data_IF_252428005632
#
_entry.id   IF_252428005632
#
_cell.length_a   1.000
_cell.length_b   1.000
_cell.length_c   1.000
_cell.angle_alpha   90.00
_cell.angle_beta   90.00
_cell.angle_gamma   90.00
#
_symmetry.space_group_name_H-M   'P 1'
#
loop_
_entity.id
_entity.type
_entity.pdbx_description
1 polymer ?
#
# COMPACT_ATOMS: atom_id res chain seq x y z
N UNK A 1 -11.70 23.16 7.15
CA UNK A 1 -11.07 21.89 6.63
C UNK A 1 -9.76 22.10 5.97
N UNK A 2 -9.05 21.45 6.47
CA UNK A 2 -7.47 21.40 5.79
C UNK A 2 -7.74 20.92 4.63
N UNK A 3 -7.40 21.64 3.26
CA UNK A 3 -7.21 20.71 2.08
C UNK A 3 -5.55 20.54 1.81
N UNK A 4 -5.44 19.41 1.61
CA UNK A 4 -3.90 18.57 1.11
C UNK A 4 -3.66 19.40 0.10
N UNK A 5 -2.25 19.18 0.23
CA UNK A 5 -1.50 20.33 -1.21
C UNK A 5 -1.11 18.90 -2.49
N UNK A 6 -1.43 18.16 -2.60
CA UNK A 6 -1.61 16.83 -3.51
C UNK A 6 -3.03 16.19 -3.42
N UNK A 7 -3.02 15.66 -4.67
CA UNK A 7 -4.10 14.64 -5.01
C UNK A 7 -4.17 13.20 -4.51
N UNK A 8 -4.70 12.65 -2.82
CA UNK A 8 -3.64 11.73 -2.50
C UNK A 8 -4.22 10.42 -3.58
N UNK A 9 -3.22 9.56 -3.39
CA UNK A 9 -3.38 8.03 -4.57
C UNK A 9 -3.48 7.20 -3.46
N UNK A 10 -2.45 6.79 -2.11
CA UNK A 10 -2.47 5.85 -1.35
C UNK A 10 -1.70 6.83 0.16
N UNK A 11 -2.10 5.77 1.59
CA UNK A 11 -2.10 6.16 2.59
C UNK A 11 -1.16 5.60 3.33
N UNK A 12 -0.22 5.60 4.01
CA UNK A 12 0.57 4.64 5.05
C UNK A 12 0.51 5.66 6.44
N UNK A 13 -0.68 4.26 7.27
CA UNK A 13 -0.13 5.12 8.72
C UNK A 13 0.72 4.27 9.86
N UNK A 14 1.15 5.25 10.35
CA UNK A 14 2.27 4.87 11.29
C UNK A 14 2.54 5.39 12.77
N UNK A 15 1.89 4.82 13.93
CA UNK A 15 1.89 5.08 15.27
C UNK A 15 0.80 6.51 15.57
N UNK A 16 1.86 7.78 15.46
CA UNK A 16 0.68 8.57 15.59
C UNK A 16 0.94 9.49 14.49
N UNK A 17 1.36 9.25 13.30
CA UNK A 17 1.37 10.31 11.80
C UNK A 17 0.91 9.07 10.95
N UNK A 18 0.86 10.09 9.59
CA UNK A 18 0.50 8.90 8.29
C UNK A 18 1.68 9.73 7.11
N UNK A 19 1.54 8.75 6.19
CA UNK A 19 2.51 9.70 4.87
C UNK A 19 1.63 9.40 3.83
N UNK A 20 1.26 10.46 2.98
CA UNK A 20 0.40 10.83 2.01
C UNK A 20 1.47 10.70 0.88
N UNK A 21 0.68 9.72 -0.11
CA UNK A 21 1.62 9.62 -1.43
C UNK A 21 0.67 10.29 -2.10
N UNK A 22 1.14 11.54 -3.44
CA UNK A 22 0.56 11.84 -4.35
C UNK A 22 0.45 11.41 -5.37
N UNK A 23 -0.75 11.55 -6.24
CA UNK A 23 -0.93 10.82 -7.41
C UNK A 23 0.40 11.49 -8.80
N UNK A 24 1.11 12.74 -8.12
CA UNK A 24 2.19 13.23 -8.86
C UNK A 24 3.76 12.75 -7.94
N UNK A 25 3.50 11.87 -6.99
CA UNK A 25 4.49 11.89 -6.26
C UNK A 25 5.32 12.22 -5.53
N UNK A 26 5.00 13.19 -4.94
CA UNK A 26 4.29 14.13 -3.76
C UNK A 26 4.28 13.43 -2.88
N UNK A 27 5.14 13.36 -1.49
CA UNK A 27 4.68 13.12 -0.25
C UNK A 27 4.24 14.23 0.71
N UNK A 28 3.51 13.78 1.74
CA UNK A 28 3.25 14.72 2.34
C UNK A 28 2.99 14.07 3.89
N UNK A 29 3.52 14.69 5.39
CA UNK A 29 3.39 14.10 6.44
C UNK A 29 2.37 14.47 7.22
N UNK A 30 1.87 13.75 8.06
CA UNK A 30 0.33 14.04 8.51
C UNK A 30 0.59 13.63 10.15
N UNK A 31 0.43 14.33 11.24
CA UNK A 31 -0.04 14.01 12.56
C UNK A 31 -1.11 13.35 12.48
N UNK A 32 -1.93 12.78 13.91
CA UNK A 32 -3.00 12.16 14.33
C UNK A 32 -4.28 12.79 14.12
N UNK A 33 -3.84 14.20 14.18
CA UNK A 33 -4.68 15.19 13.97
C UNK A 33 -5.36 15.85 12.75
N UNK A 34 -4.38 15.46 11.72
CA UNK A 34 -4.77 15.75 10.38
C UNK A 34 -4.08 17.23 9.57
N UNK A 35 -2.99 17.37 10.69
CA UNK A 35 -2.44 18.46 10.04
C UNK A 35 -1.15 17.94 9.18
N UNK A 36 -1.04 19.23 8.48
CA UNK A 36 0.08 18.57 7.36
C UNK A 36 1.50 19.13 8.38
N UNK A 37 2.13 18.28 8.45
CA UNK A 37 3.97 18.41 9.15
C UNK A 37 4.47 18.66 8.25
N UNK A 38 4.75 18.38 6.73
CA UNK A 38 5.69 18.31 5.82
C UNK A 38 5.17 18.26 4.53
N UNK A 39 5.83 18.36 3.58
CA UNK A 39 5.37 18.07 1.95
C UNK A 39 6.81 17.82 0.99
N UNK A 40 7.01 16.85 0.36
CA UNK A 40 8.07 16.54 -0.22
C UNK A 40 8.40 15.84 -1.24
N UNK A 41 8.82 16.47 -2.11
CA UNK A 41 9.08 16.01 -3.72
C UNK A 41 9.98 14.97 -4.00
N UNK A 42 10.24 13.55 -3.62
CA UNK A 42 11.69 13.12 -4.35
C UNK A 42 12.07 12.76 -5.60
N UNK A 43 10.99 12.78 -6.38
CA UNK A 43 11.28 12.72 -8.08
C UNK A 43 10.02 13.51 -8.80
N UNK A 44 10.30 13.82 -9.69
CA UNK A 44 8.90 14.39 -10.86
C UNK A 44 8.43 13.02 -11.08
N UNK A 45 8.74 11.93 -11.06
CA UNK A 45 8.02 10.75 -11.65
C UNK A 45 6.85 10.44 -10.44
N UNK A 46 5.89 9.80 -10.37
CA UNK A 46 4.78 9.02 -9.80
C UNK A 46 5.18 8.25 -9.16
N UNK A 47 5.25 7.64 -8.05
CA UNK A 47 5.30 6.77 -7.25
C UNK A 47 4.39 5.82 -7.28
N UNK A 48 5.02 4.50 -8.09
CA UNK A 48 4.56 3.60 -8.83
C UNK A 48 3.96 2.04 -7.28
N UNK A 49 5.11 2.20 -6.22
CA UNK A 49 4.62 1.33 -5.28
C UNK A 49 5.39 2.43 -3.86
N UNK A 50 5.09 1.54 -2.79
CA UNK A 50 5.70 1.70 -1.61
C UNK A 50 5.41 1.01 -0.21
N UNK A 51 6.01 0.75 0.81
CA UNK A 51 5.46 0.72 2.06
C UNK A 51 6.46 1.17 3.22
N UNK A 52 5.58 1.35 4.15
CA UNK A 52 6.59 2.30 5.34
C UNK A 52 6.96 0.59 6.30
N UNK A 53 8.16 1.36 6.69
CA UNK A 53 9.20 0.71 7.90
C UNK A 53 9.44 1.64 8.86
N UNK A 54 10.46 0.98 10.03
CA UNK A 54 10.20 1.48 11.18
C UNK A 54 11.59 2.72 10.65
N UNK A 55 12.52 2.61 9.78
CA UNK A 55 12.83 3.97 9.26
C UNK A 55 12.81 4.53 7.90
N UNK A 56 11.56 4.04 7.46
CA UNK A 56 11.04 5.48 6.61
C UNK A 56 10.30 4.77 5.77
N UNK A 57 10.00 5.66 4.70
CA UNK A 57 9.05 5.23 3.25
C UNK A 57 10.13 4.78 2.43
N UNK A 58 10.18 3.20 2.10
CA UNK A 58 10.59 2.82 0.94
C UNK A 58 9.93 2.77 -0.08
N UNK A 59 10.32 3.37 -1.26
CA UNK A 59 9.06 3.65 -2.34
C UNK A 59 10.32 3.54 -3.60
N UNK A 60 9.12 3.40 -4.63
CA UNK A 60 10.05 2.84 -5.99
C UNK A 60 9.50 4.07 -7.68
N UNK A 61 10.11 4.41 -8.04
CA UNK A 61 9.78 5.35 -9.43
C UNK A 61 9.96 4.34 -10.50
N UNK A 62 8.89 3.90 -11.45
CA UNK A 62 9.19 3.71 -13.02
C UNK A 62 9.37 3.95 -13.98
N UNK A 63 10.43 4.15 -14.70
CA UNK A 63 11.15 5.00 -15.61
C UNK A 63 10.46 4.56 -16.97
N UNK A 64 9.83 5.38 -17.80
CA UNK A 64 9.18 4.62 -18.86
C UNK A 64 9.70 5.20 -19.48
N UNK A 65 11.21 4.96 -20.17
CA UNK A 65 12.05 4.86 -20.43
C UNK A 65 12.63 3.75 -21.64
N UNK A 66 13.23 4.03 -22.32
CA UNK A 66 13.68 2.24 -23.66
C UNK A 66 14.09 1.55 -22.90
N UNK A 67 14.90 1.25 -21.67
CA UNK A 67 15.49 0.78 -20.86
C UNK A 67 14.28 -0.32 -19.83
N UNK A 68 13.36 -0.04 -19.57
CA UNK A 68 12.41 0.34 -18.54
C UNK A 68 12.87 -0.36 -17.21
N UNK A 69 13.23 1.09 -16.71
CA UNK A 69 14.31 0.98 -15.43
C UNK A 69 13.41 1.50 -14.39
N UNK A 70 13.74 1.62 -13.03
CA UNK A 70 13.34 1.69 -12.01
C UNK A 70 14.32 2.33 -11.04
N UNK A 71 14.02 3.26 -10.06
CA UNK A 71 14.77 3.72 -9.00
C UNK A 71 13.70 3.19 -7.63
N UNK A 72 14.29 2.92 -6.86
CA UNK A 72 13.82 2.80 -5.24
C UNK A 72 14.48 3.09 -4.45
N UNK A 73 14.25 3.94 -3.40
CA UNK A 73 14.88 4.68 -2.62
C UNK A 73 14.07 4.82 -0.87
N UNK A 74 14.48 4.80 -0.27
CA UNK A 74 14.16 5.19 1.36
C UNK A 74 14.55 6.54 1.52
N UNK A 75 12.82 7.04 2.01
CA UNK A 75 12.81 8.13 2.60
C UNK A 75 12.24 8.12 4.00
N UNK A 76 13.53 8.88 4.88
CA UNK A 76 13.03 8.84 6.14
C UNK A 76 11.68 9.84 6.83
N UNK A 77 11.38 8.88 7.67
CA UNK A 77 10.17 9.58 8.31
C UNK A 77 10.45 10.47 8.67
N UNK A 78 11.96 10.93 9.30
CA UNK A 78 11.97 11.88 10.33
C UNK A 78 11.21 13.46 9.34
N UNK A 79 11.62 13.15 7.99
CA UNK A 79 11.48 14.14 7.34
C UNK A 79 10.11 14.99 7.40
N UNK A 80 9.06 13.81 7.56
CA UNK A 80 7.61 14.19 8.02
C UNK A 80 7.14 14.52 9.51
N UNK A 81 7.97 14.36 10.32
CA UNK A 81 7.65 14.89 11.73
C UNK A 81 8.04 16.07 11.76
N UNK A 82 9.45 16.43 11.83
CA UNK A 82 9.79 18.00 12.23
C UNK A 82 10.30 19.12 11.40
N UNK A 83 9.75 18.82 10.04
CA UNK A 83 10.34 19.75 9.51
C UNK A 83 9.17 20.98 9.20
N UNK A 84 9.06 21.97 9.85
CA UNK A 84 8.69 23.06 10.12
C UNK A 84 9.06 24.54 9.47
N UNK A 85 9.45 24.01 8.46
CA UNK A 85 10.04 24.65 7.03
C UNK A 85 9.33 24.50 5.97
N UNK A 86 8.77 25.22 5.34
CA UNK A 86 8.50 24.99 3.65
C UNK A 86 10.08 24.49 3.03
N UNK A 87 10.14 23.74 2.52
CA UNK A 87 11.05 23.38 1.88
C UNK A 87 10.96 23.94 0.40
N UNK A 88 11.28 24.87 -0.33
CA UNK A 88 11.30 25.14 -1.37
C UNK A 88 11.53 24.06 -2.41
N UNK A 89 10.82 23.63 -3.50
CA UNK A 89 11.11 22.68 -4.32
C UNK A 89 12.12 22.99 -4.73
N UNK A 90 13.29 22.35 -5.00
CA UNK A 90 14.41 22.98 -6.36
C UNK A 90 13.90 22.20 -7.39
N UNK A 91 13.34 22.28 -8.45
CA UNK A 91 13.52 21.75 -9.53
C UNK A 91 14.54 21.14 -10.41
N UNK A 92 15.84 21.32 -10.15
CA UNK A 92 16.87 20.64 -10.60
C UNK A 92 17.68 19.81 -9.82
N UNK A 93 17.21 18.65 -9.46
CA UNK A 93 18.02 17.27 -9.66
C UNK A 93 18.05 16.75 -11.28
N UNK A 94 19.20 17.02 -11.50
CA UNK A 94 19.84 16.07 -12.93
C UNK A 94 19.55 14.48 -12.61
N UNK A 95 19.41 13.51 -13.91
CA UNK A 95 18.81 12.35 -14.15
C UNK A 95 19.74 11.48 -13.52
N UNK A 96 20.56 11.92 -12.87
CA UNK A 96 21.76 11.01 -12.10
C UNK A 96 21.65 10.86 -10.55
N UNK A 97 21.36 11.61 -9.58
CA UNK A 97 21.09 11.69 -8.69
C UNK A 97 20.23 11.26 -7.83
N UNK A 98 19.36 10.05 -8.37
CA UNK A 98 18.20 9.51 -7.22
C UNK A 98 17.22 10.21 -6.71
N UNK A 99 16.80 9.79 -5.91
CA UNK A 99 15.93 10.22 -5.04
C UNK A 99 15.57 11.48 -4.19
N UNK A 100 15.37 12.50 -4.29
CA UNK A 100 15.43 13.78 -3.49
C UNK A 100 15.39 13.05 -1.86
N UNK A 101 16.22 13.46 -0.91
CA UNK A 101 16.12 13.11 0.34
C UNK A 101 16.20 11.47 0.80
N UNK A 102 16.75 11.02 -0.33
CA UNK A 102 16.62 9.13 0.27
C UNK A 102 18.01 8.95 0.96
N UNK A 103 18.01 7.89 2.07
CA UNK A 103 18.86 7.59 2.89
C UNK A 103 19.69 6.48 2.38
N UNK A 104 18.86 5.79 1.49
CA UNK A 104 19.31 4.86 0.13
C UNK A 104 18.51 5.20 -0.45
N UNK A 105 19.43 4.52 -1.71
CA UNK A 105 18.50 4.74 -3.12
C UNK A 105 19.29 3.09 -3.82
N UNK A 106 18.60 3.40 -4.88
CA UNK A 106 18.87 1.56 -5.94
C UNK A 106 18.28 2.33 -7.86
N UNK A 107 19.05 2.53 -8.59
CA UNK A 107 18.74 2.01 -9.97
C UNK A 107 18.43 0.64 -10.06
N UNK A 108 17.20 -0.02 -10.53
CA UNK A 108 17.01 -1.44 -10.60
C UNK A 108 17.23 -1.54 -12.70
N UNK A 109 17.43 -2.51 -13.29
CA UNK A 109 16.85 -2.99 -14.53
C UNK A 109 15.47 -3.38 -14.90
N UNK A 110 14.54 -2.92 -15.08
CA UNK A 110 13.66 -3.46 -14.93
C UNK A 110 12.03 -2.73 -14.26
N UNK A 111 10.64 -3.10 -14.24
CA UNK A 111 9.81 -2.38 -13.94
C UNK A 111 9.65 -3.08 -12.30
N UNK A 112 9.34 -2.27 -10.98
CA UNK A 112 8.63 -2.58 -9.90
C UNK A 112 7.17 -3.36 -9.93
N UNK A 113 7.03 -4.05 -9.71
CA UNK A 113 5.42 -4.14 -9.37
C UNK A 113 4.62 -3.95 -8.63
N UNK A 114 5.53 -3.97 -7.17
CA UNK A 114 4.91 -3.95 -5.90
C UNK A 114 5.61 -4.05 -4.69
N UNK A 115 5.90 -2.92 -3.64
CA UNK A 115 6.77 -3.48 -2.30
C UNK A 115 5.53 -4.02 -1.82
N UNK A 116 5.84 -4.81 -0.83
CA UNK A 116 5.64 -5.10 0.55
C UNK A 116 6.60 -5.07 1.82
N UNK A 117 5.95 -4.12 2.79
CA UNK A 117 7.38 -3.98 4.02
C UNK A 117 6.50 -4.01 5.62
N UNK A 118 7.13 -4.02 6.31
CA UNK A 118 7.33 -4.03 7.71
C UNK A 118 8.04 -4.11 8.89
N UNK A 119 8.38 -3.71 9.55
CA UNK A 119 9.81 -3.57 10.62
C UNK A 119 10.88 -3.15 9.75
N UNK A 120 11.92 -4.10 9.86
CA UNK A 120 13.13 -3.67 9.18
C UNK A 120 13.73 -4.74 7.96
N UNK A 121 12.42 -5.19 7.56
CA UNK A 121 12.60 -5.61 6.17
C UNK A 121 11.28 -5.36 5.25
N UNK A 122 11.59 -5.39 3.67
CA UNK A 122 10.96 -5.06 2.68
C UNK A 122 11.35 -5.84 1.44
N UNK A 123 10.25 -6.61 0.73
CA UNK A 123 10.21 -7.05 -0.27
C UNK A 123 9.30 -6.51 -1.61
N UNK A 124 9.88 -6.81 -2.46
CA UNK A 124 9.65 -6.15 -3.97
C UNK A 124 9.70 -6.95 -4.99
N UNK A 125 8.70 -6.99 -5.91
CA UNK A 125 8.46 -7.95 -6.84
C UNK A 125 9.29 -6.90 -8.32
N UNK A 126 10.44 -7.38 -9.28
CA UNK A 126 10.39 -7.00 -10.36
C UNK A 126 10.21 -7.66 -11.72
N UNK A 127 9.75 -7.60 -12.80
CA UNK A 127 8.46 -7.73 -13.54
C UNK A 127 9.45 -8.70 -14.53
N UNK A 128 8.96 -9.92 -14.27
CA UNK A 128 10.06 -11.07 -14.84
C UNK A 128 10.93 -11.33 -14.26
N UNK A 129 11.24 -10.91 -13.69
CA UNK A 129 12.99 -11.12 -12.94
C UNK A 129 13.22 -12.11 -11.74
N UNK A 130 12.35 -11.86 -10.80
CA UNK A 130 11.54 -12.20 -9.33
C UNK A 130 11.58 -11.59 -8.41
N UNK A 131 11.31 -12.14 -7.15
CA UNK A 131 11.19 -11.53 -5.88
C UNK A 131 12.52 -11.10 -4.83
N UNK A 132 12.54 -9.94 -4.70
CA UNK A 132 13.82 -10.16 -3.71
C UNK A 132 12.76 -9.30 -2.11
N UNK A 133 13.84 -9.95 -1.73
CA UNK A 133 13.82 -9.49 0.49
C UNK A 133 14.86 -9.04 0.40
N UNK A 134 14.44 -7.83 1.00
CA UNK A 134 15.93 -7.16 1.94
C UNK A 134 15.79 -6.42 3.14
N UNK A 135 16.75 -6.77 3.85
CA UNK A 135 16.93 -6.14 5.46
C UNK A 135 17.32 -4.81 5.53
N UNK A 136 16.85 -4.02 6.26
CA UNK A 136 17.16 -2.60 6.46
C UNK A 136 18.00 -2.58 7.87
N UNK A 137 19.35 -2.01 7.83
CA UNK A 137 19.84 -1.63 8.85
C UNK A 137 19.93 -0.07 9.24
N UNK A 138 19.71 0.43 10.19
CA UNK A 138 19.95 2.03 10.39
C UNK A 138 21.39 1.83 11.47
N UNK A 139 22.35 2.82 11.01
CA UNK A 139 22.74 2.93 11.96
C UNK A 139 23.34 4.52 12.26
N UNK A 140 22.39 5.26 12.89
CA UNK A 140 22.17 6.58 13.08
C UNK A 140 20.86 7.23 11.79
N UNK A 141 22.04 8.21 11.10
CA UNK A 141 21.08 8.19 9.90
C UNK A 141 21.84 7.71 8.47
N UNK A 142 22.42 7.07 8.78
CA UNK A 142 23.16 5.85 7.60
C UNK A 142 21.98 4.81 7.56
N UNK A 143 21.39 4.02 6.40
CA UNK A 143 20.62 3.24 5.52
C UNK A 143 21.69 2.11 4.99
N UNK A 144 21.70 0.78 5.21
CA UNK A 144 22.25 0.43 4.58
C UNK A 144 20.99 -0.79 4.62
N UNK A 145 20.95 -1.65 3.02
CA UNK A 145 19.96 -2.59 2.70
C UNK A 145 20.75 -3.83 2.23
N UNK A 146 21.01 -4.61 2.68
CA UNK A 146 20.92 -6.20 2.26
C UNK A 146 19.67 -7.50 1.53
N UNK A 147 20.46 -7.82 0.70
CA UNK A 147 19.95 -8.98 0.48
C UNK A 147 19.59 -10.28 1.22
N UNK A 148 18.63 -10.41 1.48
CA UNK A 148 18.38 -11.66 2.63
C UNK A 148 18.45 -12.78 1.35
N UNK A 149 17.48 -13.09 0.04
CA UNK A 149 17.39 -13.89 -0.02
C UNK A 149 16.31 -13.32 -1.59
N UNK A 150 16.61 -13.80 -2.70
CA UNK A 150 15.79 -13.63 -3.84
C UNK A 150 15.65 -15.19 -4.35
N UNK A 151 13.92 -14.67 -5.10
CA UNK A 151 13.63 -16.26 -5.76
C UNK A 151 13.09 -15.62 -7.31
N UNK A 152 12.78 -16.59 -8.10
CA UNK A 152 12.48 -16.79 -9.49
C UNK A 152 10.73 -15.91 -9.42
N UNK A 153 10.60 -14.61 -10.28
CA UNK A 153 9.00 -14.74 -10.42
C UNK A 153 8.05 -15.69 -10.58
N UNK A 154 6.97 -15.99 -9.54
CA UNK A 154 6.02 -16.91 -9.66
C UNK A 154 5.61 -17.38 -10.77
N UNK A 155 5.34 -18.38 -10.93
CA UNK A 155 4.35 -18.60 -12.08
C UNK A 155 3.21 -19.22 -11.35
N UNK A 156 2.11 -18.54 -12.39
CA UNK A 156 0.43 -18.18 -11.93
C UNK A 156 0.00 -19.35 -12.83
N UNK A 157 -0.85 -20.07 -12.06
CA UNK A 157 -1.33 -21.97 -12.18
C UNK A 157 -2.67 -22.03 -12.75
N UNK A 158 -3.16 -21.28 -11.71
CA UNK A 158 -4.87 -21.90 -11.60
C UNK A 158 -5.86 -20.26 -12.17
N UNK A 159 -4.87 -19.35 -13.10
CA UNK A 159 -5.52 -18.62 -13.97
C UNK A 159 -6.58 -19.32 -15.20
N UNK A 160 -7.96 -19.67 -15.12
CA UNK A 160 -8.60 -20.42 -15.83
C UNK A 160 -9.21 -19.46 -16.78
N UNK A 161 -8.84 -17.70 -16.82
CA UNK A 161 -9.87 -16.76 -17.47
C UNK A 161 -8.45 -15.81 -18.62
N UNK A 162 -8.88 -15.73 -19.70
CA UNK A 162 -8.65 -14.73 -20.60
C UNK A 162 -7.00 -13.90 -20.29
N UNK A 163 -5.96 -14.41 -20.93
CA UNK A 163 -4.78 -13.92 -20.62
C UNK A 163 -4.62 -12.70 -19.41
N UNK A 164 -5.35 -12.60 -18.38
CA UNK A 164 -5.38 -11.30 -17.53
C UNK A 164 -3.44 -11.64 -17.54
N UNK A 165 -2.74 -10.54 -17.62
CA UNK A 165 -1.57 -10.34 -16.81
C UNK A 165 -1.43 -11.03 -15.62
N UNK A 166 -0.95 -11.78 -14.87
CA UNK A 166 -1.05 -11.98 -13.77
C UNK A 166 0.15 -11.37 -12.87
N UNK A 167 0.02 -10.37 -13.00
CA UNK A 167 1.14 -8.93 -12.27
C UNK A 167 0.46 -9.17 -10.29
N UNK A 168 1.45 -9.17 -9.71
CA UNK A 168 1.87 -9.17 -8.47
C UNK A 168 0.94 -7.88 -8.04
N UNK A 169 -0.26 -7.74 -7.38
CA UNK A 169 -0.90 -6.62 -6.78
C UNK A 169 -0.61 -6.21 -5.49
N UNK A 170 -0.56 -6.98 -4.88
CA UNK A 170 0.24 -6.84 -3.70
C UNK A 170 0.77 -7.99 -2.60
N UNK A 171 2.23 -7.45 -1.71
CA UNK A 171 3.09 -8.13 -1.35
C UNK A 171 2.82 -7.84 0.21
N UNK A 172 2.74 -8.68 0.99
CA UNK A 172 2.16 -8.57 2.54
C UNK A 172 3.09 -9.15 3.47
N UNK A 173 3.83 -8.60 4.45
CA UNK A 173 4.49 -9.55 5.08
C UNK A 173 3.71 -10.26 6.31
N UNK A 174 3.28 -11.17 6.73
CA UNK A 174 1.89 -12.17 7.60
C UNK A 174 2.90 -12.90 8.85
N UNK A 175 2.32 -12.89 9.39
CA UNK A 175 2.85 -14.24 10.81
C UNK A 175 3.16 -15.25 10.07
N UNK A 176 2.86 -15.95 9.26
CA UNK A 176 3.44 -17.12 8.66
C UNK A 176 4.03 -16.86 7.84
N UNK A 177 4.45 -15.82 7.10
CA UNK A 177 5.64 -15.72 6.08
C UNK A 177 5.04 -14.15 5.01
N UNK A 178 5.61 -14.55 3.85
CA UNK A 178 5.14 -13.25 3.02
C UNK A 178 4.11 -13.77 1.66
N UNK A 179 3.26 -13.44 2.33
CA UNK A 179 2.09 -13.56 1.05
C UNK A 179 1.64 -12.80 -0.10
N UNK A 180 2.24 -13.10 -1.34
CA UNK A 180 1.99 -12.70 -2.71
C UNK A 180 0.61 -13.26 -3.21
N UNK A 181 -0.08 -11.95 -3.66
CA UNK A 181 -1.22 -11.78 -4.22
C UNK A 181 -1.20 -11.03 -5.82
N UNK A 182 -1.70 -12.31 -6.48
CA UNK A 182 -1.77 -12.08 -8.32
C UNK A 182 -2.63 -11.15 -8.23
N UNK A 183 -3.01 -10.52 -9.80
CA UNK A 183 -4.11 -9.61 -10.12
C UNK A 183 -5.46 -10.51 -10.11
N UNK A 184 -5.14 -11.59 -10.78
CA UNK A 184 -6.11 -12.96 -11.29
C UNK A 184 -7.06 -13.60 -9.64
N UNK A 185 -6.02 -13.01 -8.26
CA UNK A 185 -6.45 -14.11 -7.22
C UNK A 185 -6.25 -15.05 -6.85
N UNK A 186 -4.82 -15.82 -7.75
CA UNK A 186 -3.87 -16.83 -6.87
C UNK A 186 -2.96 -15.97 -6.03
N UNK A 187 -2.62 -16.79 -4.90
CA UNK A 187 -2.30 -16.11 -4.15
C UNK A 187 -0.70 -17.22 -3.48
N UNK A 188 0.47 -17.29 -3.31
CA UNK A 188 1.29 -17.58 -3.14
C UNK A 188 1.88 -17.17 -1.40
N UNK A 189 1.99 -17.99 -0.49
CA UNK A 189 2.93 -18.12 0.76
C UNK A 189 4.61 -18.45 0.58
N UNK A 190 5.43 -17.55 1.25
CA UNK A 190 6.52 -17.64 0.64
C UNK A 190 7.02 -17.65 2.24
N UNK A 191 8.25 -18.77 2.75
CA UNK A 191 8.70 -18.66 3.73
C UNK A 191 9.50 -17.26 3.98
N UNK A 192 9.55 -16.86 5.35
CA UNK A 192 9.83 -15.53 5.42
C UNK A 192 11.65 -15.19 5.46
N UNK A 193 12.30 -16.48 6.06
CA UNK A 193 13.78 -16.43 5.99
C UNK A 193 14.16 -17.27 4.76
N UNK A 194 13.73 -17.66 3.57
CA UNK A 194 14.64 -18.33 2.48
C UNK A 194 13.89 -18.15 0.96
N UNK A 195 12.04 -17.59 1.16
CA UNK A 195 11.41 -17.45 0.26
C UNK A 195 10.97 -18.40 -0.33
N UNK A 196 11.14 -20.14 0.39
CA UNK A 196 10.76 -20.79 -0.14
C UNK A 196 9.09 -21.16 -0.37
N UNK A 197 8.76 -21.38 -0.98
CA UNK A 197 6.93 -21.53 -1.47
C UNK A 197 6.80 -22.72 0.10
N UNK A 198 5.80 -22.42 0.79
CA UNK A 198 4.89 -22.52 1.63
C UNK A 198 3.64 -23.59 1.45
N UNK A 199 2.74 -22.55 0.65
CA UNK A 199 1.52 -22.98 -0.08
C UNK A 199 0.89 -21.96 -0.89
N UNK A 200 0.01 -22.11 -1.73
CA UNK A 200 -1.00 -21.51 -2.55
C UNK A 200 -1.94 -21.87 -2.84
N UNK A 201 -3.08 -20.74 -3.40
CA UNK A 201 -4.19 -20.89 -3.41
C UNK A 201 -4.92 -19.84 -4.08
N UNK A 202 -6.55 -20.04 -4.40
CA UNK A 202 -7.00 -19.16 -5.27
C UNK A 202 -8.39 -18.46 -4.24
N UNK A 203 -8.29 -17.02 -4.59
CA UNK A 203 -9.50 -16.86 -4.36
C UNK A 203 -10.47 -16.27 -5.51
N UNK A 204 -11.22 -17.02 -5.04
CA UNK A 204 -12.70 -16.95 -6.76
C UNK A 204 -13.36 -15.28 -6.80
N UNK A 205 -12.43 -14.16 -7.45
CA UNK A 205 -13.12 -13.76 -7.67
C UNK A 205 -13.46 -12.83 -8.45
N UNK A 206 -14.35 -11.57 -8.97
CA UNK A 206 -14.73 -11.32 -10.33
C UNK A 206 -14.42 -10.41 -11.16
N UNK A 207 -13.63 -10.03 -10.21
CA UNK A 207 -12.94 -8.60 -10.18
C UNK A 207 -11.74 -8.96 -9.76
N UNK A 208 -10.65 -7.98 -10.77
CA UNK A 208 -9.20 -7.68 -10.71
C UNK A 208 -8.59 -7.46 -9.12
N UNK A 209 -7.74 -8.38 -8.18
CA UNK A 209 -7.09 -7.61 -7.20
C UNK A 209 -6.60 -6.07 -7.18
N UNK A 210 -7.12 -5.44 -6.70
CA UNK A 210 -6.25 -4.23 -6.35
C UNK A 210 -4.97 -3.88 -5.51
N UNK A 211 -5.52 -4.45 -4.58
CA UNK A 211 -4.50 -3.99 -2.89
C UNK A 211 -4.89 -5.20 -2.00
N UNK A 212 -3.94 -5.22 -1.00
CA UNK A 212 -4.46 -5.90 0.10
C UNK A 212 -3.72 -5.42 1.26
N UNK A 213 -4.33 -5.83 2.36
CA UNK A 213 -4.03 -4.74 3.84
C UNK A 213 -3.76 -6.28 4.83
N UNK A 214 -3.19 -6.22 5.79
CA UNK A 214 -3.20 -7.04 6.97
C UNK A 214 -3.08 -6.99 8.05
N UNK A 215 -3.79 -7.48 8.94
CA UNK A 215 -3.98 -7.68 10.33
C UNK A 215 -3.79 -8.28 11.39
N UNK A 216 -2.81 -8.39 12.11
CA UNK A 216 -2.97 -9.45 12.68
C UNK A 216 -3.64 -10.32 13.77
N UNK A 217 -4.90 -9.21 13.77
CA UNK A 217 -5.83 -10.02 14.57
C UNK A 217 -7.04 -10.75 13.55
N UNK A 218 -7.25 -9.90 12.70
CA UNK A 218 -7.94 -10.28 11.72
C UNK A 218 -7.68 -10.55 10.50
N UNK A 219 -6.15 -11.13 9.91
CA UNK A 219 -6.44 -11.71 8.81
C UNK A 219 -5.81 -10.50 8.09
N UNK A 220 -6.62 -11.13 6.82
CA UNK A 220 -6.20 -9.99 5.15
C UNK A 220 -7.06 -9.71 4.52
N UNK A 221 -7.57 -8.52 4.03
CA UNK A 221 -8.64 -7.77 3.43
C UNK A 221 -7.71 -7.95 2.16
N UNK A 222 -8.54 -8.33 0.87
CA UNK A 222 -7.81 -7.94 -0.46
C UNK A 222 -9.21 -7.23 -0.81
N UNK A 223 -8.79 -6.00 -1.48
CA UNK A 223 -9.67 -5.38 -2.29
C UNK A 223 -9.41 -5.62 -3.77
N UNK A 224 -10.74 -5.57 -4.91
CA UNK A 224 -10.70 -5.66 -5.66
C UNK A 224 -10.98 -4.20 -6.14
N UNK A 225 -11.20 -3.98 -7.57
CA UNK A 225 -11.30 -2.76 -8.81
C UNK A 225 -12.33 -3.08 -8.43
N UNK A 226 -13.49 -3.91 -8.42
CA UNK A 226 -15.16 -3.74 -8.56
C UNK A 226 -15.68 -3.60 -7.01
N UNK A 227 -16.86 -4.42 -7.04
CA UNK A 227 -17.72 -4.46 -6.34
C UNK A 227 -17.92 -5.25 -4.83
N UNK A 228 -16.68 -5.72 -4.65
CA UNK A 228 -16.19 -7.08 -3.69
C UNK A 228 -14.41 -7.08 -3.16
N UNK A 229 -14.93 -7.10 -1.89
CA UNK A 229 -13.59 -7.36 -0.87
C UNK A 229 -13.71 -9.03 -0.67
N UNK A 230 -12.52 -9.96 -0.19
CA UNK A 230 -12.59 -10.99 0.12
C UNK A 230 -11.33 -10.76 1.70
N UNK A 231 -12.16 -11.91 2.85
CA UNK A 231 -11.32 -11.85 4.08
C UNK A 231 -10.50 -12.91 3.97
N UNK A 232 -9.49 -12.80 3.95
CA UNK A 232 -8.88 -14.12 4.60
C UNK A 232 -8.51 -14.14 5.94
N UNK A 233 -8.84 -15.23 6.88
CA UNK A 233 -7.89 -15.58 8.28
C UNK A 233 -6.34 -15.79 8.03
N UNK A 234 -5.83 -15.19 9.48
CA UNK A 234 -5.09 -15.47 9.69
C UNK A 234 -3.82 -16.44 9.13
N UNK A 235 -4.62 -17.60 8.88
CA UNK A 235 -3.88 -18.79 8.46
C UNK A 235 -4.47 -19.25 6.93
N UNK A 236 -4.93 -18.40 6.42
CA UNK A 236 -5.07 -18.29 4.90
C UNK A 236 -5.94 -19.34 4.51
N UNK A 237 -6.75 -19.86 5.62
CA UNK A 237 -7.42 -21.26 5.54
C UNK A 237 -9.04 -21.01 5.33
N UNK A 238 -9.46 -20.20 5.76
CA UNK A 238 -10.70 -19.57 5.46
C UNK A 238 -11.08 -18.33 4.20
N UNK A 239 -11.59 -18.24 4.11
CA UNK A 239 -11.75 -16.86 2.71
C UNK A 239 -13.29 -16.60 2.89
N UNK A 240 -13.93 -15.41 2.94
CA UNK A 240 -14.90 -14.93 3.23
C UNK A 240 -15.13 -13.68 2.22
N UNK A 241 -16.07 -14.28 1.44
CA UNK A 241 -16.18 -12.86 -0.06
C UNK A 241 -17.53 -11.93 0.57
N UNK A 242 -16.87 -10.95 0.63
CA UNK A 242 -18.35 -10.07 0.74
C UNK A 242 -18.90 -9.21 -0.85
N UNK A 243 -19.50 -9.03 -1.41
CA UNK A 243 -19.84 -9.16 -2.39
C UNK A 243 -21.14 -8.39 -2.15
N UNK A 244 -21.13 -7.17 -3.43
CA UNK A 244 -22.24 -6.23 -3.38
C UNK A 244 -21.82 -4.92 -2.76
N UNK A 245 -20.97 -4.40 -1.95
CA UNK A 245 -20.70 -3.24 -1.90
C UNK A 245 -20.57 -1.79 -3.13
N UNK A 246 -21.00 -0.69 -2.75
CA UNK A 246 -21.44 -0.26 -4.15
C UNK A 246 -20.04 0.35 -4.78
N UNK A 247 -19.07 0.37 -4.47
CA UNK A 247 -17.62 0.40 -5.29
C UNK A 247 -16.71 -0.08 -5.08
N UNK A 248 -15.73 0.38 -5.58
CA UNK A 248 -13.99 -0.35 -4.62
C UNK A 248 -13.93 0.00 -3.79
N UNK A 249 -13.32 -0.67 -3.05
CA UNK A 249 -12.22 -0.16 -1.95
C UNK A 249 -11.04 0.47 -2.13
N UNK A 250 -10.85 1.62 -2.12
CA UNK A 250 -9.44 1.96 -2.10
C UNK A 250 -8.50 2.06 -0.60
N UNK A 251 -9.12 2.19 0.53
CA UNK A 251 -8.42 2.05 1.69
C UNK A 251 -8.86 1.00 2.62
N UNK A 252 -8.51 0.62 3.68
CA UNK A 252 -8.78 0.10 4.70
C UNK A 252 -8.02 0.12 5.87
N UNK A 253 -8.28 -0.32 6.75
CA UNK A 253 -7.84 -0.53 8.17
C UNK A 253 -8.41 -1.11 9.38
N UNK A 254 -7.78 -1.80 9.88
CA UNK A 254 -8.09 -3.14 10.80
C UNK A 254 -7.58 -2.11 12.24
N UNK A 255 -9.45 -2.42 13.10
CA UNK A 255 -9.46 -1.78 14.41
C UNK A 255 -9.71 -3.17 15.13
N UNK A 256 -8.90 -3.06 16.02
CA UNK A 256 -9.07 -4.39 17.07
C UNK A 256 -9.75 -5.80 16.32
N UNK A 257 -11.42 -5.63 16.62
CA UNK A 257 -12.26 -6.90 16.05
C UNK A 257 -12.83 -6.40 14.65
N UNK A 258 -12.49 -5.22 13.93
CA UNK A 258 -14.06 -4.73 13.04
C UNK A 258 -12.70 -4.19 11.95
N UNK A 259 -12.91 -4.64 10.66
CA UNK A 259 -12.65 -3.74 9.32
C UNK A 259 -13.01 -2.69 9.32
N UNK A 260 -12.78 -1.85 8.93
CA UNK A 260 -12.91 -0.33 8.71
C UNK A 260 -12.59 -0.16 7.04
N UNK A 261 -12.98 0.25 5.76
CA UNK A 261 -12.63 1.02 4.75
C UNK A 261 -13.08 1.96 4.51
N UNK A 262 -12.51 3.24 3.30
CA UNK A 262 -13.65 3.62 2.43
C UNK A 262 -13.18 3.65 1.25
N UNK A 263 -14.00 3.98 0.25
CA UNK A 263 -13.83 3.76 -1.37
C UNK A 263 -14.48 4.51 -2.00
N UNK A 264 -15.00 4.26 -3.51
CA UNK A 264 -16.00 4.80 -4.28
C UNK A 264 -17.35 5.40 -3.57
N UNK A 265 -17.22 6.43 -3.26
CA UNK A 265 -18.80 7.61 -2.38
C UNK A 265 -19.24 6.50 -1.37
N UNK A 266 -18.24 5.64 -0.12
CA UNK A 266 -18.67 5.10 0.76
C UNK A 266 -17.88 4.40 1.59
N UNK A 267 -17.85 4.80 2.88
CA UNK A 267 -17.76 4.05 3.96
C UNK A 267 -18.05 2.63 4.41
N UNK A 268 -17.28 1.60 4.87
CA UNK A 268 -17.54 0.48 5.24
C UNK A 268 -17.12 -0.59 6.42
N UNK A 269 -18.05 -1.30 7.26
CA UNK A 269 -17.02 -1.86 8.25
C UNK A 269 -17.72 -2.82 8.30
N UNK A 270 -17.04 -4.11 8.65
CA UNK A 270 -17.19 -5.43 8.66
C UNK A 270 -16.89 -6.28 10.25
N UNK A 271 -17.46 -6.19 11.20
CA UNK A 271 -17.47 -7.42 12.27
C UNK A 271 -17.94 -8.48 12.86
N UNK A 272 -18.01 -9.34 13.00
CA UNK A 272 -18.45 -10.36 13.28
C UNK A 272 -19.79 -11.32 12.34
N UNK A 273 -19.73 -11.08 11.04
CA UNK A 273 -20.69 -10.95 10.31
C UNK A 273 -21.67 -10.36 9.96
N UNK A 274 -21.25 -8.79 10.45
CA UNK A 274 -22.26 -7.69 10.24
C UNK A 274 -21.72 -7.04 9.25
N UNK A 275 -22.39 -6.54 7.73
CA UNK A 275 -21.92 -5.53 7.36
C UNK A 275 -22.55 -4.46 7.19
N UNK A 276 -21.81 -3.56 7.51
CA UNK A 276 -22.26 -1.72 7.49
C UNK A 276 -21.75 -1.65 6.57
N UNK A 277 -22.70 -0.64 5.92
CA UNK A 277 -22.57 0.50 5.00
C UNK A 277 -23.10 1.97 4.54
N UNK A 278 -22.15 3.00 4.53
CA UNK A 278 -22.37 4.28 4.71
C UNK A 278 -22.28 4.95 3.07
N UNK A 279 -23.13 5.77 2.65
CA UNK A 279 -22.88 6.21 1.46
C UNK A 279 -22.23 7.99 1.93
N UNK A 280 -20.92 8.15 1.08
CA UNK A 280 -20.60 9.32 1.20
C UNK A 280 -20.83 10.31 0.01
N UNK A 281 -20.39 11.53 0.01
CA UNK A 281 -20.71 12.51 -0.95
C UNK A 281 -19.09 12.33 -2.11
N UNK A 282 -17.95 12.28 -1.35
CA UNK A 282 -16.85 12.38 -1.71
C UNK A 282 -15.93 10.81 -1.84
N UNK A 283 -14.82 10.81 -2.71
CA UNK A 283 -14.74 9.94 -3.08
C UNK A 283 -13.49 9.30 -1.95
N UNK A 284 -13.90 7.98 -1.35
CA UNK A 284 -12.59 7.79 0.29
C UNK A 284 -11.38 7.21 -0.49
N UNK A 285 -10.03 7.81 -0.31
CA UNK A 285 -8.74 7.52 -1.30
C UNK A 285 -8.39 6.65 0.25
N UNK A 286 -8.01 6.99 1.44
CA UNK A 286 -7.78 5.91 2.30
C UNK A 286 -7.86 6.23 3.91
N UNK A 287 -7.99 5.68 4.86
CA UNK A 287 -7.96 5.61 5.88
C UNK A 287 -6.53 6.41 6.98
N UNK A 288 -7.48 7.78 7.50
CA UNK A 288 -6.38 8.00 8.65
C UNK A 288 -6.27 7.36 10.23
N UNK A 289 -6.04 6.62 10.59
CA UNK A 289 -6.12 5.65 11.73
C UNK A 289 -7.68 5.58 11.48
N UNK A 290 -8.32 4.83 12.72
CA UNK A 290 -9.58 4.69 12.93
C UNK A 290 -11.11 5.63 12.54
N UNK A 291 -10.60 6.69 12.65
CA UNK A 291 -11.97 7.72 12.97
C UNK A 291 -11.76 8.66 11.68
N UNK A 292 -11.09 8.67 10.83
CA UNK A 292 -10.51 9.54 9.49
C UNK A 292 -10.62 8.94 8.51
N UNK A 293 -10.74 9.73 7.41
CA UNK A 293 -10.57 9.19 6.05
C UNK A 293 -10.18 10.84 5.14
N UNK A 294 -9.39 10.46 3.94
CA UNK A 294 -8.62 11.29 2.97
C UNK A 294 -9.32 11.10 1.91
N UNK A 295 -9.86 12.18 1.27
CA UNK A 295 -10.71 12.15 -0.37
C UNK A 295 -10.11 12.04 -0.98
N UNK A 296 -10.47 11.74 -2.34
CA UNK A 296 -9.72 12.21 -3.98
C UNK A 296 -9.64 13.41 -3.57
N UNK A 297 -10.16 14.93 -3.46
CA UNK A 297 -9.84 16.04 -3.59
C UNK A 297 -8.67 16.81 -2.56
N UNK A 298 -8.49 15.57 -1.67
CA UNK A 298 -7.47 15.91 -0.56
C UNK A 298 -8.19 16.72 0.51
N UNK A 299 -9.88 16.39 1.04
CA UNK A 299 -10.35 16.90 1.89
C UNK A 299 -9.88 15.41 2.96
N UNK A 300 -10.25 15.98 4.50
CA UNK A 300 -9.77 14.98 5.64
C UNK A 300 -10.89 14.78 6.53
N UNK A 301 -11.81 14.59 6.24
CA UNK A 301 -13.54 13.65 6.82
C UNK A 301 -13.35 13.17 8.07
N UNK A 302 -14.32 12.84 8.43
CA UNK A 302 -14.77 11.86 9.72
C UNK A 302 -15.31 10.73 8.99
N UNK A 303 -14.66 9.28 9.27
CA UNK A 303 -14.93 7.97 8.51
C UNK A 303 -16.38 7.87 8.76
N UNK A 304 -17.68 7.60 8.05
CA UNK A 304 -18.96 7.37 8.83
C UNK A 304 -19.40 8.85 9.16
N UNK A 305 -19.20 9.58 8.50
CA UNK A 305 -19.36 10.73 9.13
C UNK A 305 -20.72 11.67 8.37
N UNK A 306 -21.24 10.76 7.21
CA UNK A 306 -21.96 11.63 6.27
C UNK A 306 -23.54 10.55 6.12
N UNK A 307 -24.25 10.28 7.16
CA UNK A 307 -25.76 10.03 6.49
C UNK A 307 -26.38 10.19 7.56
N UNK A 308 -27.57 10.93 7.26
CA UNK A 308 -28.67 11.10 8.42
C UNK A 308 -29.71 9.61 8.49
N UNK A 309 -29.20 9.11 7.89
CA UNK A 309 -29.88 7.59 7.80
C UNK A 309 -28.82 6.34 6.96
N UNK A 310 -28.76 5.59 8.13
CA UNK A 310 -27.83 4.25 8.09
C UNK A 310 -28.94 3.06 7.31
N UNK A 311 -28.62 2.54 5.56
CA UNK A 311 -29.14 1.75 5.48
C UNK A 311 -28.56 0.83 6.25
N UNK A 312 -29.18 -0.50 6.98
CA UNK A 312 -28.70 -2.48 7.29
C UNK A 312 -29.09 -2.50 5.87
N UNK A 313 -28.07 -3.38 5.32
CA UNK A 313 -28.41 -4.21 3.90
C UNK A 313 -29.00 -5.52 4.72
#
# INVERSE_FOLDING_TARGET
MSMLPVTPLRIHNHLDAAVVVGTEGGLIGLNNSGLVTDVHQPMLNPISSSALLDGGLIASWNLYDVDASSYMGLIPTEFFVDFGGTSEISRESGADEGPQGATWWRKLEGTIESIGGGGSRFIFALTGLGIYSMDLELDGNLASVNESWRVHYPLWTLSSGPAIRDRIASILIIESGVLLLSEGGEWILLSAEEGVELDRGFLDLKNPVNRAVYSRELGTMVMTRGREIALMDRNLSRVEHIRKIPGPVLGAYADDEEWKWTGWRHDGSFKNGQLLIRMRSEIGVGMLGVSKCICNDGTIERWGGYSSESEVV
#
